data_IF_759440480561
#
_entry.id   IF_759440480561
#
_cell.length_a   1.000
_cell.length_b   1.000
_cell.length_c   1.000
_cell.angle_alpha   90.00
_cell.angle_beta   90.00
_cell.angle_gamma   90.00
#
_symmetry.space_group_name_H-M   'P 1'
#
loop_
_entity.id
_entity.type
_entity.pdbx_description
1 polymer ?
#
# COMPACT_ATOMS: atom_id res chain seq x y z
N UNK A 1 5.43 44.24 16.66
CA UNK A 1 4.04 42.87 15.69
C UNK A 1 3.54 41.56 16.14
N UNK A 2 2.47 42.05 16.75
CA UNK A 2 1.37 40.75 17.70
C UNK A 2 1.62 38.96 16.95
N UNK A 3 1.45 39.31 15.27
CA UNK A 3 0.79 38.08 14.70
C UNK A 3 3.22 37.39 14.54
N UNK A 4 3.64 38.33 14.64
CA UNK A 4 5.28 37.76 14.24
C UNK A 4 5.58 37.06 15.87
N UNK A 5 5.56 37.75 17.02
CA UNK A 5 5.03 37.28 18.14
C UNK A 5 4.80 35.60 18.74
N UNK A 6 3.13 35.71 18.46
CA UNK A 6 2.89 34.78 18.07
C UNK A 6 3.77 33.76 17.37
N UNK A 7 3.95 34.05 16.50
CA UNK A 7 4.75 32.83 15.47
C UNK A 7 5.69 32.60 15.95
N UNK A 8 6.64 33.49 16.49
CA UNK A 8 7.45 32.81 17.03
C UNK A 8 7.65 31.97 18.40
N UNK A 9 6.47 32.00 18.91
CA UNK A 9 6.03 30.72 20.14
C UNK A 9 5.38 29.43 19.32
N UNK A 10 5.11 30.14 17.91
CA UNK A 10 3.80 28.76 17.21
C UNK A 10 5.27 27.96 16.94
N UNK A 11 4.70 26.22 16.35
CA UNK A 11 5.86 25.27 15.61
C UNK A 11 6.19 25.84 14.07
N UNK A 12 7.27 26.03 13.46
CA UNK A 12 8.05 26.13 12.59
C UNK A 12 6.73 25.95 11.38
N UNK A 13 6.11 24.50 11.55
CA UNK A 13 5.63 23.88 9.98
C UNK A 13 3.78 24.82 10.71
N UNK A 14 3.77 26.04 10.77
CA UNK A 14 2.56 26.57 11.10
C UNK A 14 2.68 28.23 9.79
N UNK A 15 3.91 28.06 9.49
CA UNK A 15 4.25 29.25 9.17
C UNK A 15 4.33 28.85 7.48
N UNK A 16 3.78 27.61 7.14
CA UNK A 16 3.59 26.84 5.66
C UNK A 16 2.22 27.15 5.18
N UNK A 17 1.84 27.10 6.34
CA UNK A 17 -0.01 26.92 6.14
C UNK A 17 -0.69 28.55 6.55
N UNK A 18 -0.17 29.24 7.02
CA UNK A 18 -0.16 30.31 8.06
C UNK A 18 0.07 31.39 7.08
N UNK A 19 1.29 31.75 6.62
CA UNK A 19 2.27 32.56 5.39
C UNK A 19 1.85 34.54 6.47
N UNK A 20 1.95 34.18 7.38
CA UNK A 20 2.05 35.43 8.59
C UNK A 20 2.20 36.31 7.74
N UNK A 21 3.15 36.67 7.22
CA UNK A 21 3.19 38.54 6.73
C UNK A 21 2.11 38.44 5.04
N UNK A 22 1.08 37.63 5.23
CA UNK A 22 -0.29 37.86 4.51
C UNK A 22 -1.24 39.26 5.21
N UNK A 23 -1.28 38.78 6.48
CA UNK A 23 -2.03 38.85 7.25
C UNK A 23 -1.59 40.50 8.27
N UNK A 24 -2.38 41.68 7.89
CA UNK A 24 -2.20 43.24 8.75
C UNK A 24 -2.92 43.25 9.93
N UNK A 25 -4.32 42.78 10.12
CA UNK A 25 -4.68 42.51 10.72
C UNK A 25 -4.80 41.15 12.21
N UNK A 26 -5.00 41.19 13.37
CA UNK A 26 -5.03 39.97 13.80
C UNK A 26 -6.18 39.60 13.81
N UNK A 27 -7.62 40.23 13.73
CA UNK A 27 -8.65 39.39 13.42
C UNK A 27 -8.52 38.03 12.43
N UNK A 28 -8.18 38.87 11.19
CA UNK A 28 -7.55 38.18 10.07
C UNK A 28 -6.84 36.90 9.92
N UNK A 29 -5.74 37.11 10.73
CA UNK A 29 -4.64 36.15 11.84
C UNK A 29 -5.40 34.85 12.15
N UNK A 30 -6.58 35.35 12.94
CA UNK A 30 -7.28 34.77 14.31
C UNK A 30 -8.42 33.91 13.13
N UNK A 31 -8.48 34.20 12.50
CA UNK A 31 -9.76 33.80 11.09
C UNK A 31 -8.79 32.36 10.29
N UNK A 32 -8.02 32.79 9.95
CA UNK A 32 -7.28 31.81 9.15
C UNK A 32 -6.28 30.94 10.08
N UNK A 33 -6.17 30.91 11.73
CA UNK A 33 -5.99 29.73 12.55
C UNK A 33 -6.57 29.02 13.22
N UNK A 34 -8.27 29.72 12.78
CA UNK A 34 -9.32 28.87 13.24
C UNK A 34 -9.69 27.93 12.13
N UNK A 35 -9.83 28.34 10.23
CA UNK A 35 -10.29 27.78 9.54
C UNK A 35 -8.96 26.71 9.18
N UNK A 36 -7.77 26.48 9.63
CA UNK A 36 -6.36 25.66 9.23
C UNK A 36 -6.39 25.00 10.86
N UNK A 37 -6.99 24.78 11.41
CA UNK A 37 -6.95 23.98 13.03
C UNK A 37 -6.57 23.09 12.79
N UNK A 38 -7.35 21.75 12.01
CA UNK A 38 -7.60 20.43 11.22
C UNK A 38 -6.50 20.04 11.12
N UNK A 39 -5.77 21.07 10.21
CA UNK A 39 -4.25 20.83 9.31
C UNK A 39 -3.31 21.18 10.31
N UNK A 40 -3.59 22.35 10.99
CA UNK A 40 -2.17 22.53 12.33
C UNK A 40 -1.98 21.45 12.65
N UNK A 41 -3.19 20.94 13.10
CA UNK A 41 -3.51 19.79 14.22
C UNK A 41 -3.03 18.01 13.86
N UNK A 42 -2.93 17.49 12.57
CA UNK A 42 -2.40 16.77 12.01
C UNK A 42 -0.91 16.71 11.36
N UNK A 43 -0.41 18.02 11.37
CA UNK A 43 0.94 18.51 10.90
C UNK A 43 1.73 18.26 11.94
N UNK A 44 1.52 17.79 13.69
CA UNK A 44 1.86 18.06 14.71
C UNK A 44 2.73 17.01 14.55
N UNK A 45 4.25 16.74 14.29
CA UNK A 45 5.28 15.98 14.74
C UNK A 45 5.23 14.98 15.98
N UNK A 46 4.45 15.64 17.00
CA UNK A 46 4.17 14.86 18.34
C UNK A 46 3.08 13.85 18.24
N UNK A 47 2.24 14.01 17.37
CA UNK A 47 1.16 12.99 16.59
C UNK A 47 1.95 12.11 16.00
N UNK A 48 2.68 12.27 14.90
CA UNK A 48 3.03 11.47 13.94
C UNK A 48 3.85 10.32 14.80
N UNK A 49 4.34 10.66 16.01
CA UNK A 49 5.00 9.19 16.43
C UNK A 49 4.40 8.29 17.06
N UNK A 50 3.02 8.46 16.77
CA UNK A 50 2.12 7.31 17.44
C UNK A 50 1.16 6.97 16.63
N UNK A 51 1.32 6.57 15.29
CA UNK A 51 0.51 5.68 14.32
C UNK A 51 1.79 4.70 13.44
N UNK A 52 2.78 4.86 13.74
CA UNK A 52 3.64 3.43 13.06
C UNK A 52 3.97 2.44 14.23
N UNK A 53 2.83 1.78 14.35
CA UNK A 53 3.18 0.19 15.71
C UNK A 53 2.31 -0.56 14.84
N UNK A 54 2.59 -1.28 13.22
CA UNK A 54 2.27 -2.65 13.18
C UNK A 54 4.10 -2.94 12.15
N UNK A 55 4.41 -3.73 12.95
CA UNK A 55 5.59 -4.54 12.66
C UNK A 55 6.66 -4.33 12.24
N UNK A 56 7.94 -3.96 12.82
CA UNK A 56 9.00 -3.98 12.88
C UNK A 56 9.46 -4.86 13.65
N UNK A 57 10.16 -6.55 13.38
CA UNK A 57 10.40 -6.97 14.45
C UNK A 57 12.02 -6.82 13.72
N UNK A 58 12.90 -7.11 14.50
CA UNK A 58 14.56 -6.83 14.08
C UNK A 58 14.88 -8.41 12.85
N UNK A 59 15.41 -8.14 12.08
CA UNK A 59 16.00 -8.89 11.14
C UNK A 59 17.22 -7.98 10.34
N UNK A 60 18.25 -8.49 10.99
CA UNK A 60 19.45 -8.33 10.09
C UNK A 60 19.94 -7.18 9.54
N UNK A 61 21.18 -6.83 10.45
CA UNK A 61 22.08 -6.05 9.97
C UNK A 61 22.58 -6.29 8.58
N UNK A 62 22.36 -5.78 7.71
CA UNK A 62 22.76 -5.56 6.00
C UNK A 62 23.07 -3.99 6.04
N UNK A 63 24.69 -4.23 5.98
CA UNK A 63 25.23 -3.19 5.49
C UNK A 63 24.87 -2.43 4.21
N UNK A 64 23.83 -1.33 4.42
CA UNK A 64 23.38 -0.59 2.88
C UNK A 64 24.88 -0.14 2.19
N UNK A 65 25.35 -0.99 1.45
CA UNK A 65 26.46 -0.40 0.76
C UNK A 65 26.13 0.47 -0.64
N UNK A 66 26.66 1.64 -0.69
CA UNK A 66 26.22 2.92 -1.17
C UNK A 66 25.99 2.82 -3.24
N UNK A 67 26.87 1.76 -3.05
CA UNK A 67 26.88 1.21 -4.96
C UNK A 67 25.90 0.26 -5.01
N UNK A 68 24.94 0.18 -4.71
CA UNK A 68 23.70 -0.64 -4.65
C UNK A 68 22.29 -0.71 -5.22
N UNK A 69 23.01 0.95 -6.30
CA UNK A 69 21.46 1.50 -6.75
C UNK A 69 20.42 0.73 -7.26
N UNK A 70 20.71 -0.59 -8.22
CA UNK A 70 19.52 -1.43 -8.61
C UNK A 70 19.13 -2.61 -8.17
N UNK A 71 18.65 -2.60 -6.79
CA UNK A 71 17.96 -3.50 -6.10
C UNK A 71 16.22 -2.76 -5.97
N UNK A 72 16.20 -1.91 -6.95
CA UNK A 72 14.46 -1.85 -7.04
C UNK A 72 13.79 -2.48 -8.10
N UNK A 73 14.47 -3.42 -8.46
CA UNK A 73 13.46 -4.60 -9.19
C UNK A 73 12.36 -5.09 -8.54
N UNK A 74 11.36 -4.45 -8.17
CA UNK A 74 10.27 -5.10 -7.82
C UNK A 74 9.91 -6.42 -8.80
N UNK A 75 10.64 -7.83 -8.31
CA UNK A 75 10.79 -8.90 -8.99
C UNK A 75 9.20 -9.27 -8.05
N UNK A 76 7.91 -8.75 -9.09
CA UNK A 76 6.44 -9.16 -8.76
C UNK A 76 6.85 -10.58 -9.02
N UNK A 77 5.55 -11.71 -8.17
CA UNK A 77 5.78 -12.93 -8.43
C UNK A 77 4.51 -12.95 -9.90
N UNK A 78 4.47 -13.83 -10.36
CA UNK A 78 4.16 -13.47 -12.22
C UNK A 78 2.30 -13.77 -11.66
N UNK A 79 1.65 -12.84 -12.67
CA UNK A 79 0.94 -12.57 -12.26
C UNK A 79 -0.07 -11.27 -10.94
N UNK A 80 1.08 -10.90 -10.69
CA UNK A 80 0.87 -9.67 -8.81
C UNK A 80 0.64 -8.79 -9.49
N UNK A 81 -0.91 -8.30 -8.87
CA UNK A 81 -1.47 -6.82 -9.15
C UNK A 81 -2.01 -6.27 -8.07
N UNK A 82 -2.71 -5.03 -7.75
CA UNK A 82 -2.60 -4.62 -6.51
C UNK A 82 -4.31 -5.12 -6.13
N UNK A 83 -4.82 -5.42 -6.82
CA UNK A 83 -6.47 -6.01 -6.67
C UNK A 83 -5.83 -7.37 -6.42
N UNK A 84 -5.22 -7.96 -5.83
CA UNK A 84 -4.61 -9.65 -5.46
C UNK A 84 -4.16 -9.60 -3.58
N UNK A 85 -3.99 -8.50 -3.41
CA UNK A 85 -3.27 -8.21 -2.54
C UNK A 85 -3.84 -8.88 -0.81
N UNK A 86 -4.99 -9.05 -0.34
CA UNK A 86 -5.42 -10.21 0.38
C UNK A 86 -6.29 -11.38 0.24
N UNK A 87 -6.02 -12.29 0.53
CA UNK A 87 -7.52 -13.37 0.14
C UNK A 87 -8.28 -12.81 1.23
N UNK A 88 -9.47 -13.72 1.02
CA UNK A 88 -10.78 -13.41 2.34
C UNK A 88 -10.72 -14.82 2.98
N UNK A 89 -9.94 -15.53 2.50
CA UNK A 89 -10.03 -17.06 3.31
C UNK A 89 -8.52 -16.99 4.10
N UNK A 90 -8.70 -17.99 4.99
CA UNK A 90 -7.44 -18.45 5.76
C UNK A 90 -6.75 -19.31 4.99
N UNK A 91 -4.85 -18.80 5.15
CA UNK A 91 -3.95 -19.92 4.09
C UNK A 91 -4.56 -21.45 4.34
N UNK A 92 -4.44 -21.95 3.52
CA UNK A 92 -4.88 -23.21 3.10
C UNK A 92 -3.41 -24.40 2.18
N UNK A 93 -2.60 -24.80 3.14
CA UNK A 93 -1.72 -25.09 2.65
C UNK A 93 -1.76 -26.94 2.24
N UNK A 94 -2.54 -26.80 3.17
CA UNK A 94 -3.23 -28.77 2.90
C UNK A 94 -3.86 -29.01 1.79
N UNK A 95 -3.95 -28.39 0.56
CA UNK A 95 -4.32 -28.74 -0.88
C UNK A 95 -2.92 -28.49 -1.60
N UNK A 96 -2.44 -29.00 -2.04
CA UNK A 96 -1.32 -29.29 -3.08
C UNK A 96 -1.80 -29.72 -4.89
N UNK A 97 -1.29 -28.87 -5.68
CA UNK A 97 -1.56 -29.23 -6.76
C UNK A 97 -0.76 -30.04 -7.96
N UNK A 98 -1.55 -31.12 -8.29
CA UNK A 98 -0.48 -32.15 -8.83
C UNK A 98 0.30 -31.56 -9.97
N UNK A 99 0.56 -30.17 -11.06
CA UNK A 99 0.89 -29.92 -11.78
C UNK A 99 2.00 -28.73 -11.47
N UNK A 100 2.40 -28.84 -10.84
CA UNK A 100 3.47 -28.06 -10.02
C UNK A 100 2.61 -26.84 -9.12
N UNK A 101 3.59 -25.86 -8.37
CA UNK A 101 2.61 -25.29 -6.99
C UNK A 101 2.99 -23.74 -8.02
N UNK A 102 2.23 -22.48 -7.78
CA UNK A 102 2.25 -21.52 -7.80
C UNK A 102 3.87 -20.75 -7.10
N UNK A 103 4.05 -21.09 -6.33
CA UNK A 103 5.42 -21.12 -5.94
C UNK A 103 6.56 -21.56 -6.17
N UNK A 104 6.25 -22.38 -6.57
CA UNK A 104 7.35 -23.44 -7.95
C UNK A 104 7.88 -22.40 -8.93
N UNK A 105 6.68 -22.23 -9.14
CA UNK A 105 6.43 -21.47 -10.93
C UNK A 105 6.50 -19.59 -11.17
N UNK A 106 7.62 -19.28 -9.38
CA UNK A 106 7.37 -18.05 -9.03
C UNK A 106 6.12 -17.00 -9.39
N UNK A 107 5.20 -17.79 -9.28
CA UNK A 107 3.43 -17.26 -9.45
C UNK A 107 3.04 -16.69 -8.42
N UNK A 108 2.05 -15.66 -8.29
CA UNK A 108 1.60 -15.17 -7.16
C UNK A 108 0.37 -16.04 -6.32
N UNK A 109 0.68 -15.99 -4.75
CA UNK A 109 -0.56 -17.02 -4.28
C UNK A 109 -1.52 -17.05 -4.62
N UNK A 110 -2.03 -17.88 -4.28
CA UNK A 110 -3.53 -18.40 -4.64
C UNK A 110 -4.55 -16.90 -3.86
N UNK A 111 -5.61 -16.53 -5.44
CA UNK A 111 -6.35 -15.39 -4.57
C UNK A 111 -7.23 -15.42 -3.41
N UNK A 112 -7.78 -16.99 -3.72
CA UNK A 112 -8.98 -17.11 -2.53
C UNK A 112 -7.95 -17.52 -1.06
N UNK A 113 -7.12 -17.88 -0.55
CA UNK A 113 -6.70 -18.34 0.39
C UNK A 113 -5.00 -17.69 0.61
N UNK A 114 -4.41 -16.93 0.03
CA UNK A 114 -3.15 -17.12 -0.33
C UNK A 114 -1.83 -18.16 -0.13
N UNK A 115 -2.10 -19.04 -0.33
CA UNK A 115 -1.69 -20.64 -0.32
C UNK A 115 -0.46 -20.65 -1.43
N UNK A 116 0.43 -20.25 -1.44
CA UNK A 116 1.85 -21.14 -2.88
C UNK A 116 1.82 -22.52 -3.05
N UNK A 117 0.88 -22.86 -2.20
CA UNK A 117 0.90 -24.81 -2.58
C UNK A 117 -0.17 -25.15 -3.54
N UNK A 118 -1.10 -24.27 -4.02
CA UNK A 118 -1.91 -24.56 -5.01
C UNK A 118 -2.64 -23.19 -6.00
N UNK A 119 -2.74 -24.34 -7.11
CA UNK A 119 -3.43 -22.71 -7.99
C UNK A 119 -4.58 -22.21 -7.71
N UNK A 120 -4.86 -20.84 -7.87
CA UNK A 120 -6.62 -20.72 -7.67
C UNK A 120 -7.68 -21.55 -7.78
N UNK A 121 -8.03 -22.52 -9.30
CA UNK A 121 -8.64 -23.00 -9.46
C UNK A 121 -9.11 -24.19 -8.31
N UNK A 122 -7.86 -25.21 -7.91
CA UNK A 122 -8.09 -26.54 -6.86
C UNK A 122 -7.68 -25.49 -5.96
N UNK A 123 -8.01 -24.32 -5.59
CA UNK A 123 -8.35 -24.38 -3.83
C UNK A 123 -9.82 -24.37 -3.50
N UNK A 124 -10.09 -25.05 -1.93
CA UNK A 124 -11.26 -25.02 -1.93
C UNK A 124 -12.04 -24.23 -1.57
N UNK A 125 -11.77 -22.92 -2.05
CA UNK A 125 -12.77 -22.16 -1.58
C UNK A 125 -13.32 -21.52 -3.09
N UNK A 126 -12.47 -21.90 -4.23
CA UNK A 126 -12.42 -21.39 -5.84
C UNK A 126 -14.06 -22.31 -5.57
N UNK A 127 -15.04 -21.12 -6.61
CA UNK A 127 -16.47 -22.17 -7.12
C UNK A 127 -16.28 -23.32 -8.34
N UNK A 128 -16.15 -24.45 -8.18
CA UNK A 128 -16.01 -25.33 -8.94
C UNK A 128 -17.37 -25.29 -10.30
N UNK A 129 -16.59 -25.59 -11.41
CA UNK A 129 -17.14 -25.36 -12.56
C UNK A 129 -17.82 -23.59 -12.69
N UNK A 130 -17.30 -23.17 -12.47
CA UNK A 130 -17.48 -21.42 -13.07
C UNK A 130 -16.77 -21.42 -14.15
N UNK A 131 -17.34 -21.52 -15.18
CA UNK A 131 -16.65 -20.90 -16.83
C UNK A 131 -16.23 -19.30 -16.09
N UNK A 132 -14.92 -18.50 -16.25
CA UNK A 132 -14.83 -17.36 -16.23
C UNK A 132 -15.04 -16.78 -17.26
N UNK A 133 -16.41 -16.23 -17.53
CA UNK A 133 -17.16 -15.22 -18.69
C UNK A 133 -16.00 -14.41 -18.16
N UNK A 134 -15.68 -14.01 -19.26
CA UNK A 134 -14.45 -12.51 -18.99
C UNK A 134 -15.52 -11.28 -18.95
N UNK A 135 -16.35 -10.99 -18.81
CA UNK A 135 -17.25 -9.68 -19.22
C UNK A 135 -17.39 -8.72 -18.09
N UNK A 136 -16.86 -7.93 -18.20
CA UNK A 136 -16.55 -6.33 -18.13
C UNK A 136 -15.26 -6.10 -18.45
N UNK A 137 -14.70 -5.52 -19.43
CA UNK A 137 -13.40 -4.80 -19.48
C UNK A 137 -12.91 -3.19 -19.30
N UNK A 138 -14.43 -2.94 -18.41
CA UNK A 138 -14.42 -1.14 -18.00
C UNK A 138 -13.63 -1.21 -17.29
N UNK A 139 -14.12 -2.14 -16.11
CA UNK A 139 -13.87 -1.75 -14.57
C UNK A 139 -12.14 -2.28 -14.47
N UNK A 140 -11.68 -3.12 -15.33
CA UNK A 140 -10.33 -4.02 -15.02
C UNK A 140 -9.07 -3.10 -15.13
N UNK A 141 -8.14 -2.52 -14.65
CA UNK A 141 -7.02 -1.90 -14.68
C UNK A 141 -6.19 -2.72 -15.84
N UNK A 142 -5.53 -1.80 -16.56
CA UNK A 142 -4.46 -2.89 -17.92
C UNK A 142 -3.74 -3.78 -17.02
N UNK A 143 -2.95 -3.57 -16.43
CA UNK A 143 -1.86 -3.97 -15.10
C UNK A 143 -2.81 -5.54 -14.58
N UNK A 144 -4.12 -5.14 -14.20
CA UNK A 144 -4.73 -6.72 -13.90
C UNK A 144 -4.71 -7.51 -14.77
N UNK A 145 -5.46 -7.27 -16.00
CA UNK A 145 -5.48 -7.91 -17.38
C UNK A 145 -3.97 -8.86 -17.39
N UNK A 146 -2.96 -8.34 -17.80
CA UNK A 146 -2.00 -8.06 -17.71
C UNK A 146 -1.37 -9.37 -17.25
N UNK A 147 -1.40 -9.22 -15.61
CA UNK A 147 -0.95 -10.18 -14.43
C UNK A 147 -1.93 -11.42 -14.50
N UNK A 148 -3.21 -11.31 -14.80
CA UNK A 148 -3.96 -12.44 -15.03
C UNK A 148 -3.89 -13.38 -16.19
N UNK A 149 -3.57 -12.46 -17.44
CA UNK A 149 -2.61 -13.72 -18.23
C UNK A 149 -1.83 -14.52 -18.18
N UNK A 150 -0.43 -13.44 -17.64
CA UNK A 150 0.66 -13.95 -17.17
C UNK A 150 0.47 -15.34 -16.29
N UNK A 151 -0.16 -15.46 -15.41
CA UNK A 151 -0.58 -16.18 -14.78
C UNK A 151 -1.49 -17.26 -14.78
N UNK A 152 -2.09 -17.56 -16.44
CA UNK A 152 -2.74 -18.26 -16.92
C UNK A 152 -1.81 -18.85 -17.70
N UNK A 153 -1.10 -18.18 -18.14
CA UNK A 153 -0.10 -18.76 -19.27
C UNK A 153 1.34 -19.51 -18.06
N UNK A 154 1.57 -18.97 -17.01
CA UNK A 154 1.69 -19.94 -16.70
C UNK A 154 1.32 -21.67 -15.44
N UNK A 155 0.05 -21.58 -15.28
CA UNK A 155 -0.50 -22.16 -15.36
C UNK A 155 -0.89 -23.46 -15.86
N UNK A 156 -1.60 -23.11 -17.12
CA UNK A 156 -1.43 -24.31 -18.60
C UNK A 156 -0.53 -24.50 -19.47
#
# INVERSE_FOLDING_TARGET
EIINELMNGAPSYWSSILTPHLYNNLEDFQLAVKFHEENLYRLDPSRSRGYTNYGNKPGDGASKNPFNQYRNARVNAVGWSKSTANPPFPKDDSTISPRGTPEDKGARPCRHCGSGKHWDPDCKYARKGDKRARVNAVTISEEDRVAQEEYDHVYF
#
